data_IF_474462378757
#
_entry.id   IF_474462378757
#
_cell.length_a   1.000
_cell.length_b   1.000
_cell.length_c   1.000
_cell.angle_alpha   90.00
_cell.angle_beta   90.00
_cell.angle_gamma   90.00
#
_symmetry.space_group_name_H-M   'P 1'
#
loop_
_entity.id
_entity.type
_entity.pdbx_description
1 polymer ?
#
# COMPACT_ATOMS: atom_id res chain seq x y z
N UNK A 1 -5.22 27.63 10.73
CA UNK A 1 -5.56 27.07 9.82
C UNK A 1 -4.29 26.43 9.85
N UNK A 2 -3.50 25.48 10.03
CA UNK A 2 -2.09 25.23 10.08
C UNK A 2 -1.79 24.45 8.50
N UNK A 3 -1.94 24.29 7.46
CA UNK A 3 -1.93 23.10 6.71
C UNK A 3 -0.61 21.96 7.11
N UNK A 4 -1.62 21.10 7.35
CA UNK A 4 -0.45 19.60 7.97
C UNK A 4 -0.32 19.28 6.37
N UNK A 5 0.44 19.47 5.33
CA UNK A 5 1.18 18.86 4.61
C UNK A 5 1.28 17.20 4.81
N UNK A 6 0.03 16.65 4.42
CA UNK A 6 0.29 15.28 5.24
C UNK A 6 1.12 14.56 4.23
N UNK A 7 2.01 13.71 4.68
CA UNK A 7 2.94 12.85 3.85
C UNK A 7 2.81 12.42 2.48
N UNK A 8 1.58 11.88 2.64
CA UNK A 8 0.21 11.17 1.31
C UNK A 8 0.65 12.40 0.73
N UNK A 9 -0.38 13.57 0.75
CA UNK A 9 -0.42 14.54 -0.07
C UNK A 9 0.79 15.11 -0.65
N UNK A 10 2.19 14.98 0.03
CA UNK A 10 3.33 15.36 -0.28
C UNK A 10 3.93 14.39 -1.72
N UNK A 11 3.40 12.96 -1.56
CA UNK A 11 3.61 11.46 -2.39
C UNK A 11 2.92 12.26 -3.26
N UNK A 12 1.81 12.70 -3.26
CA UNK A 12 0.98 12.50 -3.97
C UNK A 12 0.88 13.75 -4.95
N UNK A 13 1.51 14.95 -4.48
CA UNK A 13 1.77 15.95 -5.02
C UNK A 13 3.34 15.51 -6.33
N UNK A 14 3.97 14.79 -5.55
CA UNK A 14 5.08 14.21 -6.43
C UNK A 14 5.11 13.24 -7.17
N UNK A 15 3.90 12.39 -7.32
CA UNK A 15 3.45 11.50 -8.11
C UNK A 15 2.67 11.92 -9.32
N UNK A 16 2.03 13.08 -9.34
CA UNK A 16 1.21 13.72 -10.42
C UNK A 16 1.63 13.92 -11.69
N UNK A 17 3.05 13.27 -11.60
CA UNK A 17 3.41 13.46 -13.07
C UNK A 17 4.07 12.10 -13.25
N UNK A 18 3.42 11.07 -12.79
CA UNK A 18 4.25 10.16 -13.52
C UNK A 18 2.10 9.25 -13.41
N UNK A 19 2.03 8.08 -13.70
CA UNK A 19 0.82 7.38 -14.18
C UNK A 19 0.11 6.89 -13.22
N UNK A 20 0.62 7.65 -11.48
CA UNK A 20 -0.13 6.60 -10.38
C UNK A 20 -1.63 7.32 -10.64
N UNK A 21 -1.98 6.01 -10.12
CA UNK A 21 -3.54 6.28 -9.72
C UNK A 21 -4.08 6.64 -8.03
N UNK A 22 -4.66 7.83 -7.60
CA UNK A 22 -4.83 7.88 -6.37
C UNK A 22 -6.26 7.04 -5.98
N UNK A 23 -6.09 7.01 -5.05
CA UNK A 23 -7.33 6.20 -3.92
C UNK A 23 -6.99 7.51 -2.73
N UNK A 24 -7.86 7.73 -1.91
CA UNK A 24 -8.31 9.09 -0.77
C UNK A 24 -6.81 8.34 0.29
N UNK A 25 -6.89 7.11 0.54
CA UNK A 25 -5.39 6.88 1.39
C UNK A 25 -4.17 5.97 0.98
N UNK A 26 -4.33 5.66 -0.71
CA UNK A 26 -3.41 4.82 -1.58
C UNK A 26 -2.80 4.96 -2.85
N UNK A 27 -1.75 5.10 -3.01
CA UNK A 27 -0.97 5.27 -4.51
C UNK A 27 -1.10 4.35 -5.13
N UNK A 28 -1.55 3.90 -5.82
CA UNK A 28 -1.27 3.02 -7.13
C UNK A 28 0.44 3.09 -7.83
N UNK A 29 1.13 3.15 -7.57
CA UNK A 29 2.35 2.91 -8.34
C UNK A 29 2.42 1.87 -9.93
N UNK A 30 3.01 1.79 -10.80
CA UNK A 30 3.14 0.59 -11.99
C UNK A 30 4.04 -0.20 -11.42
N UNK A 31 4.90 0.01 -9.89
CA UNK A 31 6.08 -1.00 -9.37
C UNK A 31 5.51 -0.98 -8.11
N UNK A 32 4.72 -0.56 -7.36
CA UNK A 32 4.71 -0.03 -6.11
C UNK A 32 3.29 0.34 -5.50
N UNK A 33 2.59 -0.41 -4.37
CA UNK A 33 1.45 0.39 -4.09
C UNK A 33 1.91 1.29 -2.41
N UNK A 34 1.62 2.40 -2.30
CA UNK A 34 1.80 3.04 -1.44
C UNK A 34 0.54 3.02 -0.44
N UNK A 35 0.83 2.61 0.61
CA UNK A 35 -0.57 2.90 1.65
C UNK A 35 0.21 3.77 3.07
N UNK A 36 -1.02 4.55 3.42
CA UNK A 36 -0.77 5.64 4.70
C UNK A 36 -2.10 5.30 5.43
N UNK A 37 -1.54 5.65 6.74
CA UNK A 37 -2.99 5.71 7.84
C UNK A 37 -2.10 6.66 8.98
N UNK A 38 -3.21 7.36 9.70
CA UNK A 38 -3.27 8.25 10.88
C UNK A 38 -2.61 7.35 11.88
N UNK A 39 -3.12 6.11 12.15
CA UNK A 39 -2.82 5.22 13.13
C UNK A 39 -2.29 3.69 12.56
N UNK A 40 -1.48 2.71 13.16
CA UNK A 40 -0.71 2.26 12.67
C UNK A 40 -2.47 0.11 12.62
N UNK A 41 -3.35 0.87 13.37
CA UNK A 41 -4.66 0.13 12.84
C UNK A 41 -5.10 0.66 11.69
N UNK A 42 -5.47 1.89 11.44
CA UNK A 42 -6.16 1.91 10.15
C UNK A 42 -5.30 1.83 8.79
N UNK A 43 -3.55 1.93 9.16
CA UNK A 43 -2.82 1.40 7.88
C UNK A 43 -2.74 -0.47 7.81
N UNK A 44 -3.18 -1.07 8.96
CA UNK A 44 -3.37 -2.80 8.68
C UNK A 44 -4.74 -2.64 8.01
N UNK A 45 -5.68 -2.45 8.54
CA UNK A 45 -7.13 -2.45 7.69
C UNK A 45 -7.04 -2.15 6.39
N UNK A 46 -6.40 -0.93 5.86
CA UNK A 46 -6.54 -0.75 4.45
C UNK A 46 -5.23 -1.80 3.69
N UNK A 47 -3.97 -2.10 4.68
CA UNK A 47 -3.51 -3.40 3.72
C UNK A 47 -4.34 -4.69 3.77
N UNK A 48 -4.76 -5.30 4.85
CA UNK A 48 -5.93 -6.56 5.00
C UNK A 48 -7.34 -6.62 3.48
N UNK A 49 -8.04 -4.93 3.74
CA UNK A 49 -8.83 -4.94 2.67
C UNK A 49 -7.81 -4.92 0.82
N UNK A 50 -7.10 -4.58 0.80
CA UNK A 50 -5.88 -4.32 -0.55
C UNK A 50 -5.13 -5.20 -0.99
N UNK A 51 -4.70 -6.30 0.24
CA UNK A 51 -4.23 -7.70 -0.09
C UNK A 51 -5.76 -8.54 0.00
N UNK A 52 -6.40 -8.52 0.44
CA UNK A 52 -7.60 -9.63 -0.24
C UNK A 52 -8.03 -9.45 -1.25
N UNK A 53 -8.16 -8.34 -1.73
CA UNK A 53 -9.05 -8.18 -3.49
C UNK A 53 -7.58 -8.72 -4.30
N UNK A 54 -6.26 -9.16 -4.01
CA UNK A 54 -5.92 -9.71 -4.53
C UNK A 54 -5.46 -11.21 -4.23
N UNK A 55 -5.88 -11.64 -2.92
CA UNK A 55 -6.20 -13.19 -2.33
C UNK A 55 -7.28 -13.66 -3.03
N UNK A 56 -8.51 -12.71 -3.52
CA UNK A 56 -9.51 -13.37 -4.31
C UNK A 56 -8.92 -13.95 -5.84
N UNK A 57 -8.02 -13.49 -6.35
CA UNK A 57 -7.89 -13.24 -7.29
C UNK A 57 -6.21 -14.55 -7.26
N UNK A 58 -6.31 -15.24 -6.53
CA UNK A 58 -5.24 -16.38 -6.10
C UNK A 58 -5.34 -17.33 -5.79
N UNK A 59 -4.93 -18.79 -5.81
CA UNK A 59 -5.43 -19.86 -5.18
C UNK A 59 -5.23 -19.37 -3.17
N UNK A 60 -6.35 -19.67 -3.14
CA UNK A 60 -6.37 -19.77 -1.60
C UNK A 60 -5.23 -19.92 -0.81
N UNK A 61 -5.01 -21.53 -1.05
CA UNK A 61 -3.64 -21.74 -0.16
C UNK A 61 -2.40 -21.24 -0.31
N UNK A 62 -2.06 -19.92 -1.61
CA UNK A 62 -0.89 -19.18 -1.69
C UNK A 62 -1.31 -17.76 -1.24
N UNK A 63 -2.63 -17.75 -1.28
CA UNK A 63 -2.90 -16.14 -0.32
C UNK A 63 -2.47 -16.00 0.98
N UNK A 64 -2.47 -17.08 1.91
CA UNK A 64 -2.61 -17.11 3.00
C UNK A 64 -0.64 -16.59 3.37
N UNK A 65 0.23 -17.45 2.62
CA UNK A 65 1.86 -17.55 2.48
C UNK A 65 2.19 -16.10 1.99
N UNK A 66 1.47 -15.13 0.84
CA UNK A 66 1.63 -14.54 0.21
C UNK A 66 1.26 -13.05 0.97
N UNK A 67 0.58 -13.24 1.64
CA UNK A 67 0.04 -12.35 2.95
C UNK A 67 0.68 -12.38 4.09
N UNK A 68 1.79 -13.65 4.72
CA UNK A 68 2.47 -13.63 5.35
C UNK A 68 3.82 -12.95 5.48
N UNK A 69 3.96 -13.15 3.79
CA UNK A 69 5.32 -12.91 3.49
C UNK A 69 5.17 -11.25 3.19
N UNK A 70 4.60 -10.86 2.55
CA UNK A 70 4.24 -9.77 2.40
C UNK A 70 4.21 -8.16 3.72
N UNK A 71 3.52 -8.69 5.01
CA UNK A 71 3.76 -8.47 6.40
C UNK A 71 5.12 -8.62 6.83
N UNK A 72 5.96 -9.44 6.31
CA UNK A 72 7.30 -9.21 7.01
C UNK A 72 8.10 -8.68 6.01
N UNK A 73 7.75 -7.99 5.19
CA UNK A 73 8.63 -7.18 4.11
C UNK A 73 8.01 -5.68 3.79
N UNK A 74 7.28 -5.67 5.11
CA UNK A 74 6.87 -4.10 5.33
C UNK A 74 7.78 -3.41 5.70
N UNK A 75 8.59 -2.34 4.89
CA UNK A 75 9.19 -1.27 5.70
C UNK A 75 8.18 -0.19 6.09
N UNK A 76 7.91 -0.30 7.37
CA UNK A 76 7.29 1.07 7.95
C UNK A 76 7.98 2.39 8.22
N UNK A 77 7.42 3.33 7.19
CA UNK A 77 8.05 4.54 7.68
C UNK A 77 7.55 5.37 8.75
N UNK A 78 7.56 6.47 9.49
CA UNK A 78 6.60 7.55 9.93
C UNK A 78 7.43 8.74 9.29
N UNK A 79 6.45 9.16 8.42
CA UNK A 79 6.28 10.63 7.86
C UNK A 79 5.51 11.78 8.27
N UNK A 80 5.82 12.83 8.42
CA UNK A 80 5.03 13.52 9.12
C UNK A 80 3.85 13.25 9.70
N UNK A 81 3.82 12.21 10.52
CA UNK A 81 3.28 11.69 11.43
C UNK A 81 1.80 10.74 10.85
N UNK A 82 2.36 10.55 10.06
CA UNK A 82 1.87 8.79 9.04
C UNK A 82 2.48 7.72 9.35
N UNK A 83 1.64 6.67 9.44
CA UNK A 83 2.55 5.46 8.99
C UNK A 83 2.22 5.10 7.47
N UNK A 84 3.48 4.64 6.57
CA UNK A 84 3.09 4.59 5.20
C UNK A 84 3.78 2.78 5.63
N UNK A 85 3.37 2.53 4.65
CA UNK A 85 3.64 1.02 3.66
C UNK A 85 3.64 1.03 2.47
N UNK A 86 4.99 0.33 1.65
CA UNK A 86 5.08 0.51 0.31
C UNK A 86 5.14 -0.97 0.27
N UNK A 87 4.38 -1.88 -0.61
CA UNK A 87 4.12 -2.93 -1.15
C UNK A 87 4.14 -2.74 -2.64
N UNK A 88 5.24 -4.03 -2.59
CA UNK A 88 6.02 -4.12 -4.34
C UNK A 88 5.18 -4.89 -4.78
N UNK A 89 4.50 -4.15 -5.80
CA UNK A 89 3.16 -4.91 -6.59
C UNK A 89 3.44 -5.42 -7.90
N UNK A 90 5.16 -5.52 -8.17
CA UNK A 90 5.44 -6.26 -9.47
C UNK A 90 5.29 -7.46 -8.67
N UNK A 91 6.28 -7.71 -7.38
CA UNK A 91 5.90 -9.25 -6.66
C UNK A 91 4.53 -9.55 -6.54
N UNK A 92 3.74 -8.87 -6.00
CA UNK A 92 2.32 -9.33 -5.74
C UNK A 92 1.52 -9.76 -7.50
N UNK A 93 1.76 -8.88 -8.28
CA UNK A 93 1.33 -9.71 -9.77
C UNK A 93 1.60 -10.58 -10.21
N UNK A 94 3.24 -11.38 -9.66
CA UNK A 94 3.69 -12.93 -10.08
C UNK A 94 2.71 -13.81 -9.18
N UNK A 95 2.31 -13.22 -7.93
CA UNK A 95 1.63 -14.04 -7.27
C UNK A 95 0.13 -14.68 -7.72
N UNK A 96 -0.25 -13.56 -8.16
CA UNK A 96 -1.61 -13.64 -9.39
C UNK A 96 -1.49 -14.32 -10.58
N UNK A 97 0.06 -14.38 -10.82
CA UNK A 97 -0.61 -14.96 -12.23
C UNK A 97 -0.49 -16.42 -12.19
N UNK A 98 -0.92 -17.72 -12.95
CA UNK A 98 -1.55 -18.78 -13.10
C UNK A 98 0.05 -19.44 -12.83
#
# INVERSE_FOLDING_TARGET
MAWTDNALEKIKKDCITTTAQLDDDVIYLDEEIILAGATPKELLELFIEKISNYAEKMNSARAGLVFWRMLNSIEYSVDMGMYIINIDRERLDKFVEP
#
